data_IF_703779505497
#
_entry.id   IF_703779505497
#
_cell.length_a   1.000
_cell.length_b   1.000
_cell.length_c   1.000
_cell.angle_alpha   90.00
_cell.angle_beta   90.00
_cell.angle_gamma   90.00
#
_symmetry.space_group_name_H-M   'P 1'
#
loop_
_entity.id
_entity.type
_entity.pdbx_description
1 polymer ?
#
# COMPACT_ATOMS: atom_id res chain seq x y z
N UNK A 1 -10.40 -26.83 0.84
CA UNK A 1 -11.14 -25.71 -0.28
C UNK A 1 -10.94 -24.80 1.41
N UNK A 2 -10.43 -23.60 1.80
CA UNK A 2 -10.38 -22.92 2.38
C UNK A 2 -11.52 -22.09 2.15
N UNK A 3 -12.38 -21.31 3.82
CA UNK A 3 -13.38 -20.57 2.93
C UNK A 3 -12.75 -19.07 3.51
N UNK A 4 -13.51 -18.11 3.09
CA UNK A 4 -12.62 -16.69 2.88
C UNK A 4 -12.96 -16.54 4.48
N UNK A 5 -13.40 -16.56 4.96
CA UNK A 5 -13.82 -15.89 6.42
C UNK A 5 -12.69 -16.54 7.25
N UNK A 6 -12.44 -17.76 6.76
CA UNK A 6 -11.07 -18.97 7.78
C UNK A 6 -9.97 -18.03 7.03
N UNK A 7 -9.91 -17.84 5.55
CA UNK A 7 -8.76 -16.87 5.19
C UNK A 7 -8.48 -15.43 6.35
N UNK A 8 -9.12 -14.73 6.29
CA UNK A 8 -9.28 -13.43 7.29
C UNK A 8 -9.43 -13.85 8.82
N UNK A 9 -9.72 -15.08 9.37
CA UNK A 9 -9.16 -15.56 10.79
C UNK A 9 -7.96 -15.63 10.99
N UNK A 10 -7.35 -16.39 9.77
CA UNK A 10 -6.06 -16.93 10.05
C UNK A 10 -4.90 -15.55 9.64
N UNK A 11 -5.32 -14.97 8.92
CA UNK A 11 -4.37 -12.99 8.42
C UNK A 11 -4.66 -12.61 9.80
N UNK A 12 -5.94 -12.35 10.97
CA UNK A 12 -5.93 -11.67 12.25
C UNK A 12 -5.22 -12.26 13.41
N UNK A 13 -5.01 -13.40 13.08
CA UNK A 13 -4.45 -14.44 14.32
C UNK A 13 -2.60 -14.23 13.78
N UNK A 14 -2.26 -13.94 12.82
CA UNK A 14 -0.98 -13.45 12.18
C UNK A 14 -0.67 -12.50 12.99
N UNK A 15 -1.35 -11.23 12.73
CA UNK A 15 -1.18 -9.63 13.14
C UNK A 15 -1.42 -9.34 14.29
N UNK A 16 -2.38 -10.39 15.24
CA UNK A 16 -2.74 -10.22 16.37
C UNK A 16 -1.90 -9.45 17.79
N UNK A 17 -2.55 -8.48 18.05
CA UNK A 17 -1.29 -7.65 19.09
C UNK A 17 -0.93 -6.44 18.51
N UNK A 18 -0.58 -6.52 16.80
CA UNK A 18 -0.22 -5.67 15.83
C UNK A 18 -1.46 -4.77 16.31
N UNK A 19 -2.72 -4.95 15.49
CA UNK A 19 -3.97 -4.38 15.06
C UNK A 19 -4.72 -4.37 16.49
N UNK A 20 -5.43 -2.99 17.16
CA UNK A 20 -6.49 -4.01 17.99
C UNK A 20 -7.99 -4.10 17.26
N UNK A 21 -8.76 -4.77 18.12
CA UNK A 21 -10.15 -5.72 17.34
C UNK A 21 -11.00 -4.59 17.03
N UNK A 22 -11.07 -3.60 17.18
CA UNK A 22 -12.07 -2.59 16.63
C UNK A 22 -11.59 -1.79 15.32
N UNK A 23 -10.02 -2.07 15.08
CA UNK A 23 -10.09 -1.65 13.79
C UNK A 23 -9.29 -3.15 12.77
N UNK A 24 -9.45 -4.00 13.18
CA UNK A 24 -9.45 -5.46 12.42
C UNK A 24 -10.87 -5.30 11.83
N UNK A 25 -12.13 -4.96 12.80
CA UNK A 25 -13.24 -4.94 12.24
C UNK A 25 -13.69 -4.26 10.90
N UNK A 26 -12.85 -2.88 11.02
CA UNK A 26 -13.70 -2.05 10.25
C UNK A 26 -12.84 -2.04 9.12
N UNK A 27 -11.15 -2.59 9.17
CA UNK A 27 -10.30 -3.44 7.86
C UNK A 27 -10.65 -4.54 7.05
N UNK A 28 -11.55 -5.33 7.88
CA UNK A 28 -12.15 -6.62 7.40
C UNK A 28 -13.70 -5.72 6.87
N UNK A 29 -13.95 -5.46 6.66
CA UNK A 29 -15.29 -5.16 6.51
C UNK A 29 -14.82 -4.01 5.05
N UNK A 30 -13.73 -3.48 4.91
CA UNK A 30 -13.31 -2.93 3.74
C UNK A 30 -12.80 -3.86 2.47
N UNK A 31 -11.95 -4.91 3.31
CA UNK A 31 -11.06 -6.02 2.21
C UNK A 31 -12.13 -7.10 2.16
N UNK A 32 -13.42 -7.15 2.90
CA UNK A 32 -14.78 -7.86 2.55
C UNK A 32 -15.30 -7.53 1.33
N UNK A 33 -15.91 -5.97 1.85
CA UNK A 33 -16.59 -5.38 0.36
C UNK A 33 -15.92 -5.08 -1.15
N UNK A 34 -14.16 -4.86 -0.74
CA UNK A 34 -13.11 -5.05 -1.95
C UNK A 34 -13.24 -6.27 -2.99
N UNK A 35 -13.62 -7.39 -1.92
CA UNK A 35 -13.82 -8.93 -2.23
C UNK A 35 -12.51 -9.16 -2.98
N UNK A 36 -11.35 -8.83 -2.47
CA UNK A 36 -10.02 -9.23 -2.84
C UNK A 36 -8.89 -10.21 -1.65
N UNK A 37 -8.58 -11.40 -1.96
CA UNK A 37 -7.92 -11.87 -0.18
C UNK A 37 -6.13 -11.51 -0.75
N UNK A 38 -5.80 -10.76 0.44
CA UNK A 38 -4.14 -10.11 0.40
C UNK A 38 -3.67 -11.03 1.23
N UNK A 39 -2.12 -11.36 1.15
CA UNK A 39 -1.12 -11.78 2.15
C UNK A 39 -1.05 -11.29 3.60
N UNK A 40 -0.15 -11.85 4.28
CA UNK A 40 -0.18 -11.40 5.68
C UNK A 40 0.39 -9.74 5.67
N UNK A 41 1.79 -9.90 4.80
CA UNK A 41 2.69 -8.64 4.90
C UNK A 41 1.54 -7.27 4.14
N UNK A 42 0.72 -7.36 3.12
CA UNK A 42 -0.13 -6.35 2.68
C UNK A 42 -1.29 -6.06 3.75
N UNK A 43 -1.80 -6.60 4.66
CA UNK A 43 -2.30 -6.59 5.42
C UNK A 43 -1.73 -5.98 6.29
N UNK A 44 -0.35 -6.18 7.02
CA UNK A 44 0.03 -4.84 7.73
C UNK A 44 0.71 -4.07 7.45
N UNK A 45 0.72 -4.02 6.14
CA UNK A 45 0.73 -2.55 5.27
C UNK A 45 -0.59 -1.60 5.11
N UNK A 46 -1.32 -2.08 5.17
CA UNK A 46 -2.83 -2.10 5.22
C UNK A 46 -3.04 -1.15 6.65
N UNK A 47 -2.52 -2.20 8.20
CA UNK A 47 -3.20 -1.56 9.27
C UNK A 47 -2.06 -0.41 9.61
N UNK A 48 -0.94 -0.67 9.31
CA UNK A 48 -0.05 0.53 9.37
C UNK A 48 -0.51 2.33 9.29
N UNK A 49 -1.08 1.81 7.69
CA UNK A 49 -1.72 2.94 6.59
C UNK A 49 -2.56 2.89 7.47
N UNK A 50 -3.36 2.71 7.39
CA UNK A 50 -5.30 2.88 8.58
C UNK A 50 -4.66 3.26 9.74
N UNK A 51 -3.49 3.40 10.51
CA UNK A 51 -3.29 4.26 11.74
C UNK A 51 -2.98 5.20 11.49
N UNK A 52 -2.13 5.65 10.28
CA UNK A 52 -2.04 6.90 9.88
C UNK A 52 -2.90 7.79 9.21
N UNK A 53 -3.77 6.83 8.85
CA UNK A 53 -5.03 7.65 7.95
C UNK A 53 -6.26 6.85 7.70
N UNK A 54 -6.90 7.33 8.85
CA UNK A 54 -7.97 6.25 9.18
C UNK A 54 -9.15 6.32 8.23
N UNK A 55 -9.45 7.57 7.79
CA UNK A 55 -10.61 7.77 6.52
C UNK A 55 -9.98 7.61 5.36
N UNK A 56 -9.38 7.13 5.25
CA UNK A 56 -8.88 6.82 3.66
C UNK A 56 -9.46 5.10 3.22
N UNK A 57 -10.18 4.96 2.33
CA UNK A 57 -10.98 3.80 2.27
C UNK A 57 -9.63 2.83 0.80
N UNK A 58 -9.71 1.30 1.42
CA UNK A 58 -8.81 0.85 0.45
C UNK A 58 -9.89 0.53 -0.45
N UNK A 59 -9.54 0.76 -1.80
CA UNK A 59 -9.99 0.46 -2.76
C UNK A 59 -9.73 -0.85 -3.88
N UNK A 60 -10.82 -1.42 -4.64
CA UNK A 60 -10.29 -3.12 -5.35
C UNK A 60 -9.18 -2.24 -6.58
N UNK A 61 -9.23 -0.93 -6.84
CA UNK A 61 -8.29 -0.21 -8.07
C UNK A 61 -6.78 -0.31 -7.37
N UNK A 62 -6.64 0.01 -6.08
CA UNK A 62 -5.01 0.38 -5.17
C UNK A 62 -4.80 -0.81 -4.71
N UNK A 63 -5.18 -2.01 -4.27
CA UNK A 63 -4.83 -3.40 -4.24
C UNK A 63 -4.06 -4.27 -5.19
N UNK A 64 -5.22 -3.80 -6.55
CA UNK A 64 -4.84 -4.46 -8.23
C UNK A 64 -4.12 -3.64 -8.70
N UNK A 65 -3.93 -3.06 -8.38
CA UNK A 65 -2.50 -1.96 -8.71
C UNK A 65 -1.10 -2.07 -7.90
N UNK A 66 -1.18 -2.14 -6.88
CA UNK A 66 0.22 -2.98 -5.59
C UNK A 66 0.29 -4.27 -6.29
N UNK A 67 -0.67 -5.32 -6.51
CA UNK A 67 -0.14 -6.98 -6.68
C UNK A 67 0.18 -6.91 -8.35
N UNK A 68 -0.03 -5.99 -9.36
CA UNK A 68 0.26 -5.68 -10.22
C UNK A 68 2.16 -5.39 -10.39
N UNK A 69 2.04 -4.82 -9.48
CA UNK A 69 3.35 -4.02 -9.38
C UNK A 69 4.29 -5.04 -9.07
N UNK A 70 4.32 -5.91 -7.73
CA UNK A 70 4.70 -7.02 -7.10
C UNK A 70 5.01 -8.37 -7.93
N UNK A 71 3.69 -8.77 -9.39
CA UNK A 71 3.68 -9.25 -10.41
C UNK A 71 4.97 -9.23 -11.37
N UNK A 72 5.09 -8.33 -11.75
CA UNK A 72 5.71 -7.42 -13.06
C UNK A 72 7.16 -7.31 -12.69
N UNK A 73 7.59 -6.74 -10.81
CA UNK A 73 8.71 -6.49 -10.47
C UNK A 73 9.44 -8.19 -9.57
N UNK A 74 8.86 -9.08 -9.82
CA UNK A 74 9.18 -10.02 -8.85
C UNK A 74 10.70 -10.49 -8.25
N UNK A 75 10.92 -10.33 -10.03
CA UNK A 75 12.48 -10.78 -9.87
C UNK A 75 13.09 -9.89 -9.95
N UNK A 76 12.95 -8.82 -9.69
CA UNK A 76 13.67 -7.49 -9.23
C UNK A 76 14.39 -7.40 -7.73
N UNK A 77 15.66 -7.10 -7.86
CA UNK A 77 16.24 -7.03 -6.18
C UNK A 77 16.37 -5.67 -5.53
N UNK A 78 16.42 -4.35 -6.31
CA UNK A 78 16.38 -3.20 -6.16
C UNK A 78 16.10 -2.50 -7.24
N UNK A 79 15.52 -0.91 -6.93
CA UNK A 79 15.16 -0.23 -7.79
C UNK A 79 15.95 1.43 -7.14
N UNK A 80 16.33 2.18 -8.41
CA UNK A 80 16.89 3.80 -8.27
C UNK A 80 15.21 4.80 -7.91
N UNK A 81 15.74 5.52 -7.30
CA UNK A 81 14.71 6.28 -6.94
C UNK A 81 13.86 7.22 -8.02
N UNK A 82 14.72 7.31 -9.03
CA UNK A 82 14.34 7.96 -10.16
C UNK A 82 13.55 6.91 -10.79
N UNK A 83 13.98 5.62 -10.75
CA UNK A 83 12.93 4.69 -11.51
C UNK A 83 11.79 4.42 -10.88
N UNK A 84 11.85 4.46 -9.27
CA UNK A 84 10.36 4.21 -8.39
C UNK A 84 9.40 5.70 -9.05
N UNK A 85 9.83 6.22 -8.95
CA UNK A 85 9.52 7.95 -9.20
C UNK A 85 9.21 7.14 -10.62
N UNK A 86 9.04 7.42 -12.15
CA UNK A 86 8.92 6.59 -13.17
C UNK A 86 7.23 5.73 -12.78
N UNK A 87 7.81 4.42 -12.16
CA UNK A 87 6.71 3.65 -12.20
C UNK A 87 5.44 4.32 -11.60
N UNK A 88 5.36 5.12 -10.23
CA UNK A 88 5.08 5.97 -9.66
C UNK A 88 3.73 6.83 -10.90
N UNK A 89 4.55 7.38 -11.50
CA UNK A 89 3.64 8.55 -12.51
C UNK A 89 3.36 7.62 -13.43
N UNK A 90 3.00 6.11 -13.72
CA UNK A 90 2.22 5.74 -14.73
C UNK A 90 1.32 4.92 -13.44
N UNK A 91 1.16 5.03 -12.34
CA UNK A 91 0.27 4.88 -11.25
C UNK A 91 -0.78 5.87 -11.27
N UNK A 92 -0.26 7.48 -11.04
CA UNK A 92 -0.58 8.19 -10.73
C UNK A 92 -0.37 9.44 -11.65
N UNK A 93 -0.81 9.66 -13.07
CA UNK A 93 -0.09 10.62 -13.91
C UNK A 93 -0.47 12.06 -13.95
N UNK A 94 -1.92 11.91 -12.97
CA UNK A 94 -2.78 13.81 -13.14
C UNK A 94 -2.00 14.28 -11.45
N UNK A 95 -0.64 13.64 -10.90
CA UNK A 95 -0.60 13.84 -9.39
C UNK A 95 1.24 14.35 -9.77
N UNK A 96 1.49 15.56 -9.42
CA UNK A 96 2.91 16.20 -9.11
C UNK A 96 4.24 15.31 -8.89
N UNK A 97 5.20 15.40 -8.90
CA UNK A 97 6.44 14.45 -8.24
C UNK A 97 6.42 14.85 -6.94
N UNK A 98 6.00 16.07 -6.17
CA UNK A 98 6.33 16.69 -5.03
C UNK A 98 5.19 15.09 -4.27
N UNK A 99 4.23 15.10 -4.88
CA UNK A 99 2.80 14.19 -4.24
C UNK A 99 3.26 12.79 -4.37
N UNK A 100 4.24 12.12 -5.01
CA UNK A 100 4.68 10.91 -5.20
C UNK A 100 5.49 10.79 -4.08
N UNK A 101 6.61 11.54 -4.04
CA UNK A 101 7.43 12.17 -3.10
C UNK A 101 6.75 11.72 -1.42
N UNK A 102 5.92 12.00 -1.53
CA UNK A 102 5.50 11.74 0.19
C UNK A 102 5.16 10.61 0.37
N UNK A 103 4.92 9.45 -0.47
CA UNK A 103 5.13 7.75 -0.58
C UNK A 103 6.56 7.32 0.29
N UNK A 104 7.40 7.91 -0.37
CA UNK A 104 8.62 8.13 0.68
C UNK A 104 8.77 8.23 2.15
N UNK A 105 8.43 9.21 2.88
CA UNK A 105 7.93 10.01 3.73
C UNK A 105 6.89 8.75 4.36
N UNK A 106 6.04 8.46 4.23
CA UNK A 106 4.50 7.70 4.63
C UNK A 106 5.22 6.06 4.69
N UNK A 107 6.45 5.99 4.03
CA UNK A 107 7.17 4.54 4.36
C UNK A 107 7.77 4.25 5.37
N UNK A 108 8.39 5.67 6.28
CA UNK A 108 9.31 5.96 6.50
C UNK A 108 10.73 6.33 5.87
N UNK A 109 10.54 6.23 4.37
CA UNK A 109 12.08 6.71 3.75
C UNK A 109 12.32 7.78 3.62
N UNK A 110 13.57 8.37 3.27
CA UNK A 110 13.93 9.56 2.91
C UNK A 110 14.03 9.68 0.89
N UNK A 111 13.51 10.36 0.52
CA UNK A 111 13.67 10.17 -0.92
C UNK A 111 15.06 10.89 -1.88
N UNK A 112 15.49 9.99 -2.23
CA UNK A 112 16.74 10.67 -3.16
C UNK A 112 17.04 9.91 -4.70
N UNK A 113 17.17 10.31 -5.56
CA UNK A 113 16.80 10.21 -7.11
C UNK A 113 18.07 9.24 -7.48
N UNK A 114 19.16 8.57 -6.66
CA UNK A 114 20.35 8.20 -6.93
C UNK A 114 20.35 7.21 -5.78
N UNK A 115 19.41 6.81 -4.78
CA UNK A 115 19.53 6.07 -3.49
C UNK A 115 18.96 4.88 -4.29
N UNK A 116 19.43 3.49 -3.86
CA UNK A 116 19.01 2.15 -4.11
C UNK A 116 17.85 2.04 -3.29
N UNK A 117 16.47 1.12 -3.16
CA UNK A 117 15.85 0.94 -2.93
C UNK A 117 15.30 -0.48 -2.69
N UNK A 118 15.17 -1.00 -2.11
CA UNK A 118 15.15 -3.06 -1.96
C UNK A 118 13.97 -2.87 -2.26
N UNK A 119 13.36 -4.35 -2.74
CA UNK A 119 12.13 -4.76 -2.76
C UNK A 119 10.77 -4.55 -2.44
N UNK A 120 10.92 -4.85 -0.71
CA UNK A 120 10.37 -4.80 0.17
C UNK A 120 10.30 -2.80 0.48
N UNK A 121 11.34 -1.93 0.32
CA UNK A 121 10.88 -0.64 0.49
C UNK A 121 10.16 -0.12 -0.71
N UNK A 122 10.81 -0.61 -2.09
CA UNK A 122 9.82 -0.36 -3.26
C UNK A 122 8.46 -0.50 -3.15
N UNK A 123 7.91 -1.46 -2.94
CA UNK A 123 6.71 -2.24 -2.41
C UNK A 123 5.96 -1.46 -1.40
N UNK A 124 6.55 -1.15 -0.29
CA UNK A 124 5.69 -0.15 0.90
C UNK A 124 5.95 1.11 -0.26
N UNK A 125 6.78 2.10 -0.59
CA UNK A 125 6.15 3.26 -1.97
C UNK A 125 5.11 3.38 -2.96
N UNK A 126 5.33 2.12 -3.37
CA UNK A 126 3.76 1.70 -4.46
C UNK A 126 2.76 1.61 -3.47
N UNK A 127 2.74 1.30 -2.35
CA UNK A 127 1.36 0.41 -1.77
C UNK A 127 1.03 1.53 -1.39
N UNK A 128 1.61 2.53 -0.32
CA UNK A 128 1.27 4.26 -0.21
C UNK A 128 0.47 5.24 -1.12
N UNK A 129 2.03 5.02 -2.18
CA UNK A 129 0.92 6.14 -3.33
C UNK A 129 0.08 5.05 -4.05
N UNK A 130 0.01 3.83 -4.24
CA UNK A 130 -1.67 3.36 -4.96
C UNK A 130 -3.13 3.71 -3.92
N UNK A 131 -2.78 3.60 -2.60
CA UNK A 131 -3.93 3.46 -1.85
C UNK A 131 -4.34 5.25 -0.97
N UNK A 132 -3.21 5.80 -1.50
CA UNK A 132 -3.30 7.76 -1.02
C UNK A 132 -4.37 7.90 -2.10
N UNK A 133 -5.46 8.93 -1.54
CA UNK A 133 -5.88 10.28 -2.78
C UNK A 133 -5.07 11.41 -3.33
N UNK A 134 -5.23 11.32 -4.29
CA UNK A 134 -4.51 12.59 -5.06
C UNK A 134 -5.51 14.10 -3.71
N UNK A 135 -4.24 14.13 -2.99
CA UNK A 135 -4.79 15.39 -2.01
C UNK A 135 -5.49 16.67 -2.99
N UNK A 136 -6.92 16.82 -2.81
CA UNK A 136 -7.69 17.32 -3.53
C UNK A 136 -7.76 18.91 -2.33
N UNK A 137 -6.60 19.47 -2.15
CA UNK A 137 -6.03 20.46 -1.44
C UNK A 137 -5.23 21.07 -2.50
N UNK A 138 -5.78 21.53 -3.93
CA UNK A 138 -4.65 22.51 -4.89
C UNK A 138 -6.30 22.88 -5.40
N UNK A 139 -7.23 23.82 -4.94
CA UNK A 139 -8.11 25.06 -5.54
C UNK A 139 -8.40 25.72 -4.14
N UNK A 140 -7.94 26.59 -4.07
CA UNK A 140 -8.27 28.14 -3.47
C UNK A 140 -7.09 29.23 -4.04
#
# INVERSE_FOLDING_TARGET
MQTRDTYYRQTYEAVAGEISNRRWRGLHQELKASGLLITVQTLRMYAQFKMLHPRTPITKQAIATYESFQNTYADYSDFTGIELLEILRTIKPHVTDRMLINAWYKAGLQFSRTANYDFNQASKIVFYTAITRPSSRIYK
#
